data_IF_310055054855
#
_entry.id   IF_310055054855
#
_cell.length_a   1.000
_cell.length_b   1.000
_cell.length_c   1.000
_cell.angle_alpha   90.00
_cell.angle_beta   90.00
_cell.angle_gamma   90.00
#
_symmetry.space_group_name_H-M   'P 1'
#
loop_
_entity.id
_entity.type
_entity.pdbx_description
1 polymer ?
#
# COMPACT_ATOMS: atom_id res chain seq x y z
N UNK A 1 21.71 0.03 -9.77
CA UNK A 1 22.81 0.88 -9.67
C UNK A 1 22.57 1.51 -8.15
N UNK A 2 23.52 2.52 -7.38
CA UNK A 2 22.97 2.77 -6.39
C UNK A 2 22.65 4.07 -5.90
N UNK A 3 21.43 4.78 -5.69
CA UNK A 3 21.48 6.50 -5.46
C UNK A 3 21.25 6.38 -3.98
N UNK A 4 22.07 7.38 -3.45
CA UNK A 4 22.64 7.97 -1.89
C UNK A 4 22.04 9.60 -1.66
N UNK A 5 20.94 9.98 -1.11
CA UNK A 5 20.45 10.90 -0.52
C UNK A 5 21.15 11.17 0.88
N UNK A 6 21.58 12.98 0.79
CA UNK A 6 21.86 13.45 2.29
C UNK A 6 20.67 14.86 2.10
N UNK A 7 20.00 15.36 2.62
CA UNK A 7 18.90 16.38 2.57
C UNK A 7 17.64 16.13 2.84
N UNK A 8 16.81 17.07 2.56
CA UNK A 8 15.19 17.00 2.40
C UNK A 8 14.10 15.59 2.06
N UNK A 9 15.31 15.34 0.43
CA UNK A 9 14.37 14.62 -0.55
C UNK A 9 15.68 14.34 -1.46
N UNK A 10 15.24 12.89 -2.24
CA UNK A 10 16.64 12.38 -2.51
C UNK A 10 16.26 12.71 -4.04
N UNK A 11 14.63 12.27 -4.46
CA UNK A 11 13.87 12.33 -5.59
C UNK A 11 12.68 13.16 -5.36
N UNK A 12 12.83 14.41 -6.01
CA UNK A 12 11.92 14.86 -6.28
C UNK A 12 11.53 15.07 -7.81
N UNK A 13 9.89 14.96 -8.02
CA UNK A 13 9.26 14.78 -9.49
C UNK A 13 8.54 15.85 -9.11
N UNK A 14 8.39 16.43 -10.29
CA UNK A 14 7.21 18.42 -10.24
C UNK A 14 6.66 17.53 -11.65
N UNK A 15 5.57 18.87 -10.90
CA UNK A 15 4.45 19.09 -12.47
C UNK A 15 5.18 18.59 -13.65
N UNK A 16 4.57 17.89 -14.36
CA UNK A 16 4.87 17.86 -15.88
C UNK A 16 6.26 16.84 -16.48
N UNK A 17 6.94 16.61 -15.21
CA UNK A 17 8.11 15.81 -15.30
C UNK A 17 7.93 14.32 -15.21
N UNK A 18 8.79 13.52 -16.04
CA UNK A 18 8.50 11.94 -15.59
C UNK A 18 9.90 11.50 -15.54
N UNK A 19 10.29 10.74 -14.30
CA UNK A 19 11.07 9.91 -14.38
C UNK A 19 11.17 8.37 -14.16
N UNK A 20 11.57 7.34 -14.68
CA UNK A 20 11.87 5.82 -14.27
C UNK A 20 13.33 5.50 -13.84
N UNK A 21 12.71 4.79 -12.93
CA UNK A 21 13.97 3.93 -11.95
C UNK A 21 14.19 2.68 -12.40
N UNK A 22 15.05 1.79 -12.44
CA UNK A 22 15.26 0.79 -13.29
C UNK A 22 16.18 0.18 -12.41
N UNK A 23 16.11 -1.25 -11.78
CA UNK A 23 17.11 -1.62 -11.19
C UNK A 23 18.02 -0.78 -10.33
N UNK A 24 17.54 -0.35 -9.26
CA UNK A 24 18.00 0.85 -8.57
C UNK A 24 18.04 0.30 -7.25
N UNK A 25 18.97 0.37 -6.52
CA UNK A 25 18.64 0.43 -4.58
C UNK A 25 18.46 2.21 -4.10
N UNK A 26 17.68 2.58 -3.01
CA UNK A 26 16.84 3.87 -3.12
C UNK A 26 17.52 3.68 -1.46
N UNK A 27 18.55 4.51 -0.89
CA UNK A 27 18.79 4.98 0.10
C UNK A 27 18.89 6.69 0.65
N UNK A 28 18.53 6.72 1.94
CA UNK A 28 18.45 8.15 2.43
C UNK A 28 17.44 8.99 2.51
N UNK A 29 17.47 10.46 2.10
CA UNK A 29 16.06 11.00 2.29
C UNK A 29 14.63 10.32 1.69
N UNK A 30 13.55 11.07 1.94
CA UNK A 30 12.34 10.55 1.22
C UNK A 30 12.24 10.28 -0.87
N UNK A 31 11.30 10.04 -1.52
CA UNK A 31 11.03 9.84 -2.32
C UNK A 31 9.49 11.06 -2.50
N UNK A 32 9.61 12.25 -3.45
CA UNK A 32 8.43 13.39 -3.38
C UNK A 32 7.91 12.96 -4.67
N UNK A 33 6.68 12.73 -5.48
CA UNK A 33 6.18 13.03 -6.14
C UNK A 33 4.78 14.04 -6.11
N UNK A 34 5.18 15.14 -6.49
CA UNK A 34 4.03 16.26 -6.61
C UNK A 34 3.68 16.47 -7.94
N UNK A 35 2.41 16.36 -8.54
CA UNK A 35 2.01 16.46 -9.65
C UNK A 35 2.56 16.14 -11.11
N UNK A 36 4.08 15.39 -10.66
CA UNK A 36 4.87 14.78 -11.75
C UNK A 36 4.53 13.31 -11.86
N UNK A 37 5.01 12.35 -12.53
CA UNK A 37 5.35 10.92 -12.81
C UNK A 37 6.16 10.20 -12.30
N UNK A 38 6.48 9.07 -11.89
CA UNK A 38 7.63 8.63 -11.11
C UNK A 38 7.20 6.78 -11.39
N UNK A 39 7.72 6.13 -12.14
CA UNK A 39 7.68 4.42 -12.04
C UNK A 39 9.02 3.98 -12.01
N UNK A 40 8.77 3.16 -11.02
CA UNK A 40 9.66 2.50 -11.02
C UNK A 40 9.60 0.78 -10.82
N UNK A 41 10.90 0.16 -11.04
CA UNK A 41 10.75 -1.35 -11.51
C UNK A 41 12.08 -1.79 -10.91
N UNK A 42 11.68 -3.16 -10.63
CA UNK A 42 13.09 -3.90 -10.22
C UNK A 42 13.86 -3.58 -9.01
N UNK A 43 13.63 -2.59 -8.25
CA UNK A 43 14.10 -1.84 -7.12
C UNK A 43 14.12 -2.07 -5.70
N UNK A 44 14.86 -2.21 -5.13
CA UNK A 44 14.73 -1.66 -3.65
C UNK A 44 14.69 -0.63 -3.01
N UNK A 45 13.46 0.09 -2.17
CA UNK A 45 13.46 1.47 -1.44
C UNK A 45 13.71 1.01 -0.25
N UNK A 46 14.32 1.78 0.39
CA UNK A 46 14.60 1.93 2.16
C UNK A 46 14.40 3.02 2.34
N UNK A 47 13.58 4.40 1.90
CA UNK A 47 12.72 5.63 1.94
C UNK A 47 11.68 5.82 2.24
N UNK A 48 11.06 6.61 2.61
CA UNK A 48 9.73 6.92 2.41
C UNK A 48 9.31 7.77 1.19
N UNK A 49 8.11 7.49 1.06
CA UNK A 49 7.96 7.77 -0.30
C UNK A 49 6.09 8.32 -0.10
N UNK A 50 6.02 9.82 -0.91
CA UNK A 50 4.74 10.90 -0.57
C UNK A 50 4.94 11.18 -2.23
N UNK A 51 3.45 10.99 -1.95
CA UNK A 51 2.90 11.40 -3.50
C UNK A 51 1.82 12.61 -3.27
N UNK A 52 1.58 13.99 -3.84
CA UNK A 52 0.95 15.13 -3.29
C UNK A 52 0.79 15.64 -4.77
N UNK A 53 -0.40 16.24 -4.41
CA UNK A 53 -1.23 17.31 -5.77
C UNK A 53 -1.00 16.44 -7.24
N UNK A 54 -1.43 15.81 -7.12
CA UNK A 54 -2.31 14.50 -8.39
C UNK A 54 -1.17 13.89 -8.85
N UNK A 55 -0.52 14.06 -8.26
CA UNK A 55 1.26 13.02 -8.57
C UNK A 55 0.92 11.39 -8.67
N UNK A 56 1.53 11.00 -9.96
CA UNK A 56 1.51 9.21 -10.17
C UNK A 56 2.71 8.69 -9.70
N UNK A 57 1.88 8.13 -9.35
CA UNK A 57 3.45 7.01 -8.50
C UNK A 57 2.97 5.24 -9.07
N UNK A 58 3.90 4.71 -9.72
CA UNK A 58 4.06 3.05 -10.45
C UNK A 58 5.12 2.16 -9.80
N UNK A 59 4.88 1.22 -8.88
CA UNK A 59 5.73 0.42 -8.86
C UNK A 59 5.77 -1.07 -9.05
N UNK A 60 6.51 -1.33 -9.72
CA UNK A 60 6.87 -3.44 -10.03
C UNK A 60 7.86 -3.61 -9.63
N UNK A 61 7.44 -4.91 -9.35
CA UNK A 61 8.54 -5.70 -8.77
C UNK A 61 10.08 -5.50 -7.95
N UNK A 62 8.82 -5.07 -6.97
CA UNK A 62 9.89 -3.79 -6.18
C UNK A 62 9.87 -4.34 -4.65
N UNK A 63 10.73 -4.13 -3.64
CA UNK A 63 11.08 -4.27 -2.45
C UNK A 63 11.17 -2.93 -1.60
N UNK A 64 10.15 -3.13 -1.10
CA UNK A 64 10.27 -1.54 0.35
C UNK A 64 10.36 -1.73 1.77
N UNK A 65 11.96 -1.19 2.24
CA UNK A 65 11.82 -1.72 3.45
C UNK A 65 11.81 -0.47 4.70
N UNK A 66 11.12 -0.28 5.39
CA UNK A 66 11.82 0.04 6.65
C UNK A 66 11.15 2.08 6.16
N UNK A 67 9.96 2.12 5.56
CA UNK A 67 9.85 3.27 4.72
C UNK A 67 9.58 4.13 6.29
N UNK A 68 9.83 5.25 6.32
CA UNK A 68 10.07 6.33 7.02
C UNK A 68 10.03 7.60 6.53
N UNK A 69 8.76 8.77 6.36
CA UNK A 69 7.37 8.37 6.80
C UNK A 69 6.77 6.80 5.96
N UNK A 70 6.00 6.13 5.91
CA UNK A 70 5.79 4.95 5.29
C UNK A 70 5.37 5.38 3.94
N UNK A 71 4.76 5.11 2.93
CA UNK A 71 4.63 4.94 1.68
C UNK A 71 3.10 5.76 2.38
N UNK A 72 2.90 7.55 1.51
CA UNK A 72 2.03 8.50 1.41
C UNK A 72 1.14 8.74 0.30
N UNK A 73 -0.06 9.04 0.24
CA UNK A 73 -0.23 9.61 -1.30
C UNK A 73 -1.11 10.68 -0.99
N UNK A 74 -1.53 11.55 -1.04
CA UNK A 74 -2.65 12.81 -0.75
C UNK A 74 -3.20 13.48 -2.92
N UNK A 75 -4.35 12.59 -2.66
CA UNK A 75 -4.89 12.51 -4.42
C UNK A 75 -3.82 12.04 -4.99
N UNK A 76 -4.25 12.01 -6.20
CA UNK A 76 -3.74 11.10 -7.69
C UNK A 76 -3.47 9.74 -8.03
N UNK A 77 -2.92 9.17 -8.38
CA UNK A 77 -2.52 8.05 -8.86
C UNK A 77 -1.54 6.98 -8.43
N UNK A 78 -2.07 5.85 -7.62
CA UNK A 78 -1.03 4.91 -6.97
C UNK A 78 -1.30 3.43 -8.04
N UNK A 79 -0.46 2.82 -8.67
CA UNK A 79 -0.59 1.89 -8.74
C UNK A 79 0.96 0.33 -8.61
N UNK A 80 0.47 -0.18 -7.62
CA UNK A 80 1.80 -1.49 -7.08
C UNK A 80 1.09 -2.51 -8.14
N UNK A 81 2.28 -3.16 -8.52
CA UNK A 81 2.24 -4.79 -8.68
C UNK A 81 3.53 -5.64 -8.79
N UNK A 82 3.18 -6.95 -7.81
CA UNK A 82 4.43 -7.52 -7.30
C UNK A 82 5.25 -7.02 -6.47
N UNK A 83 4.88 -6.26 -5.21
CA UNK A 83 5.41 -5.56 -4.65
C UNK A 83 5.34 -6.11 -3.09
N UNK A 84 6.35 -6.13 -2.49
CA UNK A 84 6.63 -5.96 -1.19
C UNK A 84 7.17 -5.25 -0.06
N UNK A 85 6.27 -4.92 1.09
CA UNK A 85 6.68 -3.62 1.59
C UNK A 85 6.71 -4.43 3.07
N UNK A 86 7.75 -3.69 3.77
CA UNK A 86 8.65 -4.46 5.10
C UNK A 86 8.50 -3.40 5.87
N UNK A 87 7.71 -3.30 7.43
CA UNK A 87 8.45 -2.22 8.19
C UNK A 87 8.24 -2.78 9.51
N UNK A 88 9.24 -2.70 9.75
CA UNK A 88 9.91 -3.35 10.99
C UNK A 88 10.32 -2.13 11.89
N UNK A 89 10.55 -1.14 11.56
CA UNK A 89 10.67 0.32 12.67
C UNK A 89 9.65 0.77 13.29
N UNK A 90 9.62 0.77 14.33
CA UNK A 90 7.97 1.66 15.38
C UNK A 90 7.99 2.95 14.46
N UNK A 91 6.40 2.81 13.89
CA UNK A 91 6.14 4.09 13.26
C UNK A 91 4.61 4.65 14.03
N UNK A 92 4.90 5.71 14.25
CA UNK A 92 3.62 6.79 14.73
C UNK A 92 2.38 7.10 13.38
N UNK A 93 2.89 6.35 12.52
CA UNK A 93 2.12 6.46 10.66
C UNK A 93 1.87 5.44 10.35
N UNK A 94 0.73 4.80 9.29
CA UNK A 94 0.24 3.76 9.18
C UNK A 94 1.62 3.41 7.45
N UNK A 95 1.83 1.77 7.44
CA UNK A 95 2.72 1.36 7.10
C UNK A 95 2.00 2.06 5.34
N UNK A 96 1.02 1.51 4.91
CA UNK A 96 0.24 2.74 3.93
C UNK A 96 -0.75 3.65 4.14
N UNK A 97 -0.51 5.14 3.63
CA UNK A 97 -1.55 6.08 3.88
C UNK A 97 -2.01 6.54 2.33
N UNK A 98 -3.38 6.24 2.39
CA UNK A 98 -4.08 7.13 1.01
C UNK A 98 -5.09 8.07 0.94
N UNK A 99 -5.16 9.10 1.17
CA UNK A 99 -5.75 10.08 1.11
C UNK A 99 -6.44 10.58 -0.63
N UNK A 100 -7.37 10.55 -0.38
CA UNK A 100 -8.22 11.26 -1.62
C UNK A 100 -7.59 10.85 -2.96
N UNK A 101 -7.02 9.53 -3.07
CA UNK A 101 -6.42 9.07 -4.08
C UNK A 101 -6.70 7.73 -4.87
N UNK A 102 -6.47 7.61 -6.19
CA UNK A 102 -6.97 6.38 -6.79
C UNK A 102 -5.76 5.32 -6.54
N UNK A 103 -6.46 3.75 -6.20
CA UNK A 103 -5.26 2.95 -5.69
C UNK A 103 -5.46 1.63 -6.50
N UNK A 104 -4.61 1.54 -7.00
CA UNK A 104 -4.18 -0.11 -8.06
C UNK A 104 -3.50 -1.13 -7.15
N UNK A 105 -3.66 -2.53 -6.24
CA UNK A 105 -2.72 -2.99 -5.98
C UNK A 105 -3.18 -4.40 -6.54
N UNK A 106 -2.23 -4.97 -7.46
CA UNK A 106 -1.70 -6.16 -7.84
C UNK A 106 -0.90 -7.25 -7.45
N UNK A 107 -1.08 -8.62 -6.60
CA UNK A 107 -0.07 -9.01 -6.15
C UNK A 107 1.14 -8.25 -5.29
N UNK A 108 0.27 -8.10 -4.07
CA UNK A 108 0.89 -6.71 -3.05
C UNK A 108 0.88 -7.48 -1.25
N UNK A 109 2.25 -6.97 -0.70
CA UNK A 109 1.77 -7.98 0.91
C UNK A 109 2.96 -6.59 1.36
N UNK A 110 2.09 -6.16 2.51
CA UNK A 110 2.69 -5.39 3.81
C UNK A 110 2.86 -6.37 4.89
N UNK A 111 4.00 -6.28 5.40
CA UNK A 111 4.29 -6.40 6.96
C UNK A 111 4.80 -5.51 7.46
N UNK A 112 4.10 -5.11 8.41
CA UNK A 112 4.32 -4.30 9.54
C UNK A 112 4.16 -4.52 10.37
N UNK A 113 5.52 -4.90 11.67
CA UNK A 113 5.42 -5.28 12.53
C UNK A 113 5.27 -4.50 13.48
N UNK A 114 5.96 -3.44 13.41
CA UNK A 114 5.91 -2.10 14.46
C UNK A 114 4.61 -1.13 14.09
N UNK A 115 4.31 -0.87 12.99
CA UNK A 115 3.46 0.20 12.87
C UNK A 115 2.15 -0.72 12.84
N UNK A 116 1.13 0.50 13.69
CA UNK A 116 -0.20 0.15 14.28
C UNK A 116 -1.24 -0.61 13.42
N UNK A 117 -1.14 0.43 11.92
CA UNK A 117 -2.31 0.33 10.96
C UNK A 117 -1.53 0.07 9.69
N UNK A 118 -1.56 -1.76 9.33
CA UNK A 118 -0.89 -1.64 7.65
C UNK A 118 -1.31 -0.67 6.64
N UNK A 119 -2.32 -0.73 6.27
CA UNK A 119 -2.95 0.19 5.74
C UNK A 119 -4.29 1.12 6.26
N UNK A 120 -4.37 2.23 5.65
CA UNK A 120 -5.03 3.45 5.88
C UNK A 120 -5.50 4.20 4.45
N UNK A 121 -6.84 4.04 4.38
CA UNK A 121 -7.54 5.14 3.41
C UNK A 121 -8.53 5.73 3.54
N UNK A 122 -8.58 7.47 3.36
CA UNK A 122 -9.43 8.15 3.07
C UNK A 122 -9.93 8.56 1.90
N UNK A 123 -11.49 9.05 1.81
CA UNK A 123 -11.47 9.55 1.02
C UNK A 123 -11.41 9.00 -0.38
N UNK A 124 -10.55 7.56 -0.59
CA UNK A 124 -10.28 7.23 -1.82
C UNK A 124 -11.66 6.99 -2.81
N UNK A 125 -11.58 7.68 -4.55
CA UNK A 125 -12.17 7.57 -4.81
C UNK A 125 -12.54 6.31 -5.67
N UNK A 126 -11.82 5.91 -5.62
CA UNK A 126 -10.96 4.21 -6.36
C UNK A 126 -10.00 3.25 -5.93
N UNK A 127 -10.89 2.34 -5.22
CA UNK A 127 -9.73 1.35 -4.86
C UNK A 127 -9.81 0.37 -5.49
N UNK A 128 -8.86 -0.70 -6.14
CA UNK A 128 -9.01 -1.60 -6.95
C UNK A 128 -7.47 -2.90 -6.44
N UNK A 129 -8.18 -3.64 -5.41
CA UNK A 129 -7.50 -4.36 -4.89
C UNK A 129 -7.17 -5.54 -5.17
N UNK A 130 -6.19 -6.64 -5.74
CA UNK A 130 -6.40 -8.14 -6.42
C UNK A 130 -4.84 -8.71 -5.75
N UNK A 131 -5.27 -9.53 -5.10
CA UNK A 131 -4.21 -10.65 -4.67
C UNK A 131 -3.28 -9.66 -3.60
N UNK A 132 -3.57 -9.64 -2.59
CA UNK A 132 -3.17 -8.32 -1.22
C UNK A 132 -3.11 -8.91 -0.14
N UNK A 133 -2.01 -9.10 0.59
CA UNK A 133 -1.74 -9.50 2.00
C UNK A 133 -1.61 -8.06 2.51
N UNK A 134 -2.20 -7.84 3.54
CA UNK A 134 -2.22 -6.66 4.75
C UNK A 134 -1.81 -6.95 6.12
N UNK A 135 -0.56 -7.53 6.47
CA UNK A 135 -0.26 -7.69 7.93
C UNK A 135 0.20 -6.42 9.09
N UNK A 136 -1.08 -6.10 9.98
CA UNK A 136 -0.68 -4.66 10.84
C UNK A 136 -0.57 -5.50 12.13
N UNK A 137 -0.18 -4.66 12.89
CA UNK A 137 0.19 -4.96 14.35
C UNK A 137 -1.35 -4.90 15.02
N UNK A 138 -1.83 -3.98 15.37
CA UNK A 138 -3.38 -3.67 15.55
C UNK A 138 -4.27 -3.80 14.66
N UNK A 139 -4.40 -3.17 13.34
CA UNK A 139 -5.62 -2.86 12.48
C UNK A 139 -5.01 -3.54 10.89
N UNK A 140 -5.24 -4.37 10.46
CA UNK A 140 -4.66 -4.92 9.16
C UNK A 140 -5.51 -3.62 7.68
N UNK A 141 -6.85 -3.30 7.97
CA UNK A 141 -7.18 -2.24 7.08
C UNK A 141 -8.28 -1.56 8.14
N UNK A 142 -7.69 -0.02 7.69
CA UNK A 142 -8.71 0.94 8.10
C UNK A 142 -9.15 2.11 6.74
N UNK A 143 -10.44 2.22 7.01
CA UNK A 143 -10.95 3.06 5.66
C UNK A 143 -12.07 3.93 6.14
N UNK A 144 -12.16 5.12 5.55
CA UNK A 144 -12.76 6.49 6.13
C UNK A 144 -13.93 6.93 4.57
N UNK A 145 -14.66 6.81 4.48
CA UNK A 145 -15.26 7.78 3.33
C UNK A 145 -14.76 7.34 2.13
N UNK A 146 -13.82 6.12 1.67
CA UNK A 146 -13.60 5.53 0.15
C UNK A 146 -14.53 4.31 -0.14
N UNK A 147 -14.13 4.47 -1.38
CA UNK A 147 -14.94 3.72 -2.40
C UNK A 147 -13.80 2.62 -2.75
N UNK A 148 -13.84 1.44 -2.42
CA UNK A 148 -13.45 0.09 -2.43
C UNK A 148 -14.51 -0.98 -3.78
N UNK A 149 -14.32 -0.52 -5.24
CA UNK A 149 -15.12 -1.46 -6.03
C UNK A 149 -14.46 -2.45 -6.35
N UNK A 150 -13.71 -3.20 -6.19
CA UNK A 150 -12.86 -4.17 -6.97
C UNK A 150 -11.90 -5.02 -5.41
N UNK A 151 -12.30 -5.59 -4.68
CA UNK A 151 -11.40 -6.43 -4.00
C UNK A 151 -11.38 -8.01 -3.60
N UNK A 152 -10.50 -8.75 -4.38
CA UNK A 152 -10.37 -10.33 -4.49
C UNK A 152 -9.41 -10.32 -4.15
N UNK A 153 -9.13 -12.07 -3.27
CA UNK A 153 -8.37 -12.52 -2.82
C UNK A 153 -7.63 -11.25 -2.12
N UNK A 154 -7.77 -10.97 -0.86
CA UNK A 154 -7.19 -10.14 0.20
C UNK A 154 -6.93 -10.96 1.47
N UNK A 155 -5.84 -10.92 1.95
CA UNK A 155 -5.82 -11.23 3.37
C UNK A 155 -5.70 -10.16 4.22
N UNK A 156 -6.22 -9.84 5.28
CA UNK A 156 -6.01 -9.15 6.67
C UNK A 156 -6.06 -10.19 7.66
N UNK A 157 -4.94 -9.24 7.91
CA UNK A 157 -4.25 -10.54 9.39
C UNK A 157 -3.63 -9.38 10.44
N UNK A 158 -3.75 -8.92 11.66
CA UNK A 158 -4.15 -8.41 12.73
C UNK A 158 -3.42 -9.15 14.34
N UNK A 159 -3.34 -8.27 15.00
CA UNK A 159 -3.62 -8.69 16.63
C UNK A 159 -4.70 -8.34 17.42
N UNK A 160 -5.79 -7.49 16.49
CA UNK A 160 -6.70 -6.94 16.74
C UNK A 160 -7.74 -7.01 16.14
N UNK A 161 -7.86 -6.33 15.15
CA UNK A 161 -8.80 -5.93 14.00
C UNK A 161 -8.46 -6.03 12.44
N UNK A 162 -9.15 -6.87 12.15
CA UNK A 162 -9.19 -7.65 10.57
C UNK A 162 -9.05 -6.28 9.86
N UNK A 163 -10.43 -5.46 9.80
CA UNK A 163 -11.15 -4.30 8.78
C UNK A 163 -11.48 -3.41 9.50
N UNK A 164 -11.40 -1.78 9.95
CA UNK A 164 -12.22 -0.87 10.31
C UNK A 164 -13.07 -0.37 9.13
N UNK A 165 -14.45 -0.16 8.62
CA UNK A 165 -14.80 0.21 7.85
C UNK A 165 -15.83 1.41 8.22
N UNK A 166 -15.50 2.69 7.69
CA UNK A 166 -16.32 4.06 7.62
C UNK A 166 -16.64 4.73 6.40
N UNK A 167 -16.98 3.60 5.95
CA UNK A 167 -17.44 4.11 4.15
C UNK A 167 -19.11 4.26 4.02
N UNK A 168 -19.18 4.59 2.49
CA UNK A 168 -20.43 3.93 1.74
C UNK A 168 -20.24 2.29 1.77
N UNK A 169 -21.60 1.72 1.55
CA UNK A 169 -21.70 0.86 0.96
C UNK A 169 -22.35 0.57 -0.12
N UNK A 170 -21.83 -0.22 -1.00
CA UNK A 170 -22.64 -0.28 -2.54
C UNK A 170 -22.63 -1.73 -2.80
N UNK A 171 -23.48 -2.19 -3.02
CA UNK A 171 -24.12 -3.60 -3.95
C UNK A 171 -23.24 -3.84 -5.36
N UNK A 172 -22.82 -2.74 -5.58
CA UNK A 172 -22.55 -3.38 -7.16
C UNK A 172 -20.59 -3.32 -6.33
N UNK A 173 -20.12 -2.85 -5.48
CA UNK A 173 -19.15 -3.23 -5.01
C UNK A 173 -18.76 -4.88 -5.16
N UNK A 174 -17.47 -5.67 -5.56
CA UNK A 174 -17.39 -7.17 -6.00
C UNK A 174 -16.32 -7.45 -4.80
N UNK A 175 -16.44 -7.56 -3.75
CA UNK A 175 -15.85 -8.24 -2.79
C UNK A 175 -15.79 -9.41 -2.43
N UNK A 176 -14.42 -10.43 -2.93
CA UNK A 176 -14.70 -11.96 -3.14
C UNK A 176 -13.98 -12.80 -2.68
N UNK A 177 -12.98 -13.63 -1.87
CA UNK A 177 -12.02 -14.22 -1.50
C UNK A 177 -11.48 -13.60 -0.48
N UNK A 178 -12.00 -13.19 0.53
CA UNK A 178 -11.30 -12.11 1.10
C UNK A 178 -11.35 -12.87 2.70
N UNK A 179 -9.94 -13.22 3.59
CA UNK A 179 -9.53 -14.01 4.38
C UNK A 179 -9.57 -12.92 5.58
N UNK A 180 -9.85 -12.88 6.51
CA UNK A 180 -9.35 -12.41 7.90
C UNK A 180 -8.92 -13.25 8.55
N UNK A 181 -8.06 -12.70 9.45
CA UNK A 181 -6.85 -13.49 9.92
C UNK A 181 -6.51 -12.62 11.32
N UNK A 182 -7.83 -12.25 12.32
CA UNK A 182 -7.72 -11.38 13.67
C UNK A 182 -9.00 -11.66 14.52
N UNK A 183 -8.45 -11.62 15.90
CA UNK A 183 -9.73 -11.66 17.16
C UNK A 183 -10.79 -10.97 16.66
N UNK A 184 -10.79 -9.89 16.22
CA UNK A 184 -12.26 -9.44 15.78
C UNK A 184 -11.93 -8.72 13.87
N UNK A 185 -13.17 -9.70 13.60
CA UNK A 185 -12.82 -10.01 12.35
C UNK A 185 -13.04 -8.31 11.48
N UNK A 186 -14.52 -7.71 11.19
CA UNK A 186 -14.85 -6.74 10.88
C UNK A 186 -15.46 -5.67 11.54
N UNK A 187 -15.73 -4.35 11.68
CA UNK A 187 -16.36 -3.54 11.97
C UNK A 187 -16.84 -2.61 11.10
N UNK A 188 -18.05 -2.24 11.07
CA UNK A 188 -19.08 -1.29 9.97
C UNK A 188 -19.44 -1.93 8.95
N UNK A 189 -18.72 -3.10 8.60
CA UNK A 189 -19.22 -3.92 7.13
C UNK A 189 -19.99 -5.36 7.88
N UNK A 190 -20.64 -5.90 6.83
CA UNK A 190 -21.00 -7.04 7.22
C UNK A 190 -19.85 -7.83 5.50
N UNK A 191 -19.18 -8.42 6.37
CA UNK A 191 -18.43 -9.45 5.23
C UNK A 191 -19.17 -11.01 5.30
N UNK A 192 -20.12 -11.40 4.66
CA UNK A 192 -20.50 -12.86 4.40
C UNK A 192 -19.34 -13.29 3.83
N UNK A 193 -18.09 -12.85 3.18
CA UNK A 193 -16.96 -13.85 2.80
C UNK A 193 -16.22 -13.70 3.33
N UNK A 194 -15.60 -13.23 5.07
CA UNK A 194 -14.52 -12.79 5.60
C UNK A 194 -13.75 -14.24 5.56
N UNK A 195 -14.63 -15.47 5.69
CA UNK A 195 -13.48 -16.75 5.33
C UNK A 195 -13.09 -17.43 3.90
N UNK A 196 -13.13 -16.10 2.84
CA UNK A 196 -12.55 -16.59 1.48
C UNK A 196 -10.76 -17.23 1.61
N UNK A 197 -10.56 -17.48 0.56
CA UNK A 197 -9.30 -18.10 0.32
C UNK A 197 -7.92 -17.46 0.68
N UNK A 198 -8.17 -15.48 0.15
CA UNK A 198 -7.19 -14.75 0.53
C UNK A 198 -6.97 -14.54 -0.55
N UNK A 199 -5.25 -13.88 -0.64
CA UNK A 199 -4.31 -14.28 -2.34
C UNK A 199 -3.86 -15.59 -3.22
N UNK A 200 -3.85 -15.32 -4.05
CA UNK A 200 -3.19 -16.82 -4.61
C UNK A 200 -1.72 -16.68 -4.01
N UNK A 201 -1.36 -17.82 -3.42
CA UNK A 201 -0.37 -18.33 -3.10
C UNK A 201 0.91 -18.37 -3.50
N UNK A 202 0.51 -18.77 -5.13
CA UNK A 202 1.56 -18.40 -6.75
C UNK A 202 1.88 -17.14 -6.58
N UNK A 203 1.26 -16.29 -6.62
CA UNK A 203 0.95 -14.66 -6.76
C UNK A 203 1.77 -14.40 -5.64
N UNK A 204 2.17 -14.69 -4.13
CA UNK A 204 2.83 -13.98 -2.54
C UNK A 204 4.49 -15.18 -3.00
N UNK A 205 4.15 -15.71 -3.67
CA UNK A 205 5.34 -16.70 -3.82
C UNK A 205 6.57 -15.76 -4.82
N UNK A 206 6.14 -15.22 -5.62
CA UNK A 206 7.22 -14.59 -6.62
C UNK A 206 7.03 -13.42 -5.92
N UNK A 207 6.61 -12.79 -5.38
CA UNK A 207 7.27 -11.28 -4.61
C UNK A 207 8.57 -11.22 -4.42
N UNK A 208 9.25 -9.85 -4.89
CA UNK A 208 10.24 -9.52 -4.99
C UNK A 208 10.39 -9.65 -3.00
N UNK A 209 11.90 -10.40 -2.94
CA UNK A 209 12.26 -10.50 -1.66
C UNK A 209 13.59 -9.57 -1.21
N UNK A 210 13.82 -9.29 -0.26
CA UNK A 210 15.58 -8.71 -0.05
C UNK A 210 16.18 -9.56 -0.16
N UNK A 211 17.91 -9.06 -1.22
CA UNK A 211 18.54 -9.94 -1.18
C UNK A 211 19.62 -9.99 -0.05
#
# INVERSE_FOLDING_TARGET
MLIRGRGDALVRVTDGARLYLQDVVVRGAPLEVIGGSLDIQGSTLHVGISIIDGGEFRIRDSYIEDPVPGLQSDGGLLVMERVQVVQNRPSAYPTLSFDASNVQMRGVRVVSTSGHVAMRTRGCPWLDMQDVALQGLDVAWESHSSTAVIVDGVLLQSRRLGLQWQGPWDSQWQWRNIRIRSPQHALGVNIADADGRGPDPAVMERLPALD
#
